data_IF_529751478460
#
_entry.id   IF_529751478460
#
_cell.length_a   1.000
_cell.length_b   1.000
_cell.length_c   1.000
_cell.angle_alpha   90.00
_cell.angle_beta   90.00
_cell.angle_gamma   90.00
#
_symmetry.space_group_name_H-M   'P 1'
#
loop_
_entity.id
_entity.type
_entity.pdbx_description
1 polymer ?
#
# COMPACT_ATOMS: atom_id res chain seq x y z
N UNK A 1 61.37 10.00 4.58
CA UNK A 1 60.27 9.22 5.37
C UNK A 1 58.99 10.06 5.40
N UNK A 2 58.43 10.14 3.86
CA UNK A 2 57.51 10.60 3.73
C UNK A 2 56.04 9.57 3.18
N UNK A 3 56.02 8.50 2.75
CA UNK A 3 55.78 7.56 2.49
C UNK A 3 54.39 7.02 3.36
N UNK A 4 54.49 7.10 5.02
CA UNK A 4 53.74 6.23 5.50
C UNK A 4 52.69 8.01 5.84
N UNK A 5 52.65 8.50 6.16
CA UNK A 5 51.74 9.83 6.69
C UNK A 5 50.80 9.89 5.02
N UNK A 6 51.49 10.16 4.15
CA UNK A 6 50.09 10.41 2.87
C UNK A 6 49.52 8.32 2.40
N UNK A 7 50.05 7.45 2.63
CA UNK A 7 49.05 6.48 2.80
C UNK A 7 47.92 6.63 4.03
N UNK A 8 48.61 6.84 5.50
CA UNK A 8 47.70 6.93 6.33
C UNK A 8 46.80 7.96 6.24
N UNK A 9 46.60 9.16 5.68
CA UNK A 9 45.77 9.82 4.96
C UNK A 9 44.38 9.36 3.64
N UNK A 10 44.98 9.23 2.71
CA UNK A 10 44.43 8.52 1.78
C UNK A 10 43.22 6.70 2.54
N UNK A 11 44.22 6.27 3.44
CA UNK A 11 42.72 4.95 3.84
C UNK A 11 42.39 5.82 4.92
N UNK A 12 42.49 7.23 5.57
CA UNK A 12 41.60 7.42 6.56
C UNK A 12 40.55 8.06 5.52
N UNK A 13 40.65 8.92 4.47
CA UNK A 13 39.82 9.58 3.51
C UNK A 13 38.76 8.91 2.51
N UNK A 14 39.52 7.42 2.29
CA UNK A 14 38.64 6.23 1.86
C UNK A 14 37.40 5.75 2.78
N UNK A 15 38.13 5.56 4.25
CA UNK A 15 37.48 4.90 5.27
C UNK A 15 35.92 6.00 5.60
N UNK A 16 36.19 7.44 5.37
CA UNK A 16 35.30 8.94 5.42
C UNK A 16 34.51 8.28 4.36
N UNK A 17 34.87 8.54 2.96
CA UNK A 17 34.20 8.16 2.00
C UNK A 17 33.11 7.29 1.83
N UNK A 18 33.60 6.25 2.07
CA UNK A 18 32.77 5.00 2.27
C UNK A 18 31.58 4.81 3.21
N UNK A 19 32.05 5.43 4.41
CA UNK A 19 30.83 5.89 5.08
C UNK A 19 29.51 6.53 5.39
N UNK A 20 30.15 8.20 4.30
CA UNK A 20 29.33 9.03 3.85
C UNK A 20 28.42 7.88 2.54
N UNK A 21 28.76 7.20 1.70
CA UNK A 21 28.47 6.31 0.83
C UNK A 21 27.40 5.71 1.37
N UNK A 22 27.59 5.06 2.42
CA UNK A 22 26.85 3.87 3.43
C UNK A 22 25.02 4.59 3.89
N UNK A 23 25.59 6.15 4.04
CA UNK A 23 24.10 7.04 4.74
C UNK A 23 23.11 7.64 3.39
N UNK A 24 23.45 7.16 2.11
CA UNK A 24 23.12 7.58 1.57
C UNK A 24 21.91 6.65 0.76
N UNK A 25 22.10 5.57 0.67
CA UNK A 25 20.80 4.56 0.26
C UNK A 25 19.72 4.29 1.31
N UNK A 26 19.71 4.58 2.27
CA UNK A 26 18.37 4.75 2.86
C UNK A 26 17.14 5.09 2.41
N UNK A 27 16.28 4.73 1.43
CA UNK A 27 15.01 5.26 1.34
C UNK A 27 14.20 6.01 0.65
N UNK A 28 14.75 6.02 -1.28
CA UNK A 28 13.55 6.63 -1.77
C UNK A 28 12.38 5.54 -1.77
N UNK A 29 11.55 5.61 -0.97
CA UNK A 29 10.18 4.67 -1.30
C UNK A 29 9.17 5.68 -0.74
N UNK A 30 8.67 6.92 -1.49
CA UNK A 30 7.56 6.94 -0.79
C UNK A 30 6.25 6.02 -1.83
N UNK A 31 6.40 5.21 -0.48
CA UNK A 31 5.17 4.29 -0.23
C UNK A 31 4.94 4.98 0.62
N UNK A 32 4.21 6.15 1.08
CA UNK A 32 3.48 6.56 2.17
C UNK A 32 2.35 5.46 2.48
N UNK A 33 2.55 4.21 2.91
CA UNK A 33 1.41 3.55 3.48
C UNK A 33 1.78 3.89 4.59
N UNK A 34 0.83 4.87 4.87
CA UNK A 34 0.51 5.06 6.03
C UNK A 34 -0.54 3.97 6.99
N UNK A 35 0.38 3.57 7.93
CA UNK A 35 0.30 3.21 9.14
C UNK A 35 -0.82 3.99 10.42
N UNK A 36 -1.85 4.83 9.49
CA UNK A 36 -2.93 5.63 10.53
C UNK A 36 -3.01 4.42 11.20
N UNK A 37 -3.18 4.90 12.39
CA UNK A 37 -4.55 4.09 13.31
C UNK A 37 -5.71 3.62 12.57
N UNK A 38 -6.14 2.28 12.58
CA UNK A 38 -7.14 1.89 11.77
C UNK A 38 -8.30 2.23 12.27
N UNK A 39 -8.67 3.48 11.48
CA UNK A 39 -10.02 3.59 11.60
C UNK A 39 -10.99 2.35 11.09
N UNK A 40 -11.85 1.81 11.91
CA UNK A 40 -12.12 0.64 11.94
C UNK A 40 -13.16 0.32 10.43
N UNK A 41 -13.28 1.72 9.67
CA UNK A 41 -14.32 2.03 8.81
C UNK A 41 -13.12 3.19 7.92
N UNK A 42 -13.93 3.08 6.72
CA UNK A 42 -13.13 3.85 5.25
C UNK A 42 -14.33 5.45 5.47
N UNK A 43 -12.55 6.59 5.52
CA UNK A 43 -12.68 7.34 5.64
C UNK A 43 -13.03 8.43 4.54
N UNK A 44 -12.28 7.52 3.23
CA UNK A 44 -12.34 8.09 2.15
C UNK A 44 -12.70 6.84 1.27
N UNK A 45 -12.87 7.02 0.24
CA UNK A 45 -12.94 5.95 -1.05
C UNK A 45 -12.38 6.51 -2.05
N UNK A 46 -11.85 5.04 -3.30
CA UNK A 46 -11.36 4.93 -4.47
C UNK A 46 -12.16 5.29 -5.32
N UNK A 47 -11.69 5.90 -6.68
CA UNK A 47 -12.45 5.48 -8.03
C UNK A 47 -12.07 4.74 -8.65
N UNK A 48 -10.12 4.28 -8.16
CA UNK A 48 -9.51 3.23 -9.24
C UNK A 48 -10.51 1.79 -9.14
N UNK A 49 -10.47 1.26 -10.59
CA UNK A 49 -10.97 -0.38 -10.27
C UNK A 49 -10.13 -1.25 -9.26
N UNK A 50 -10.50 -2.10 -8.45
CA UNK A 50 -10.17 -3.13 -7.94
C UNK A 50 -9.93 -4.29 -8.96
N UNK A 51 -8.27 -4.99 -9.16
CA UNK A 51 -8.00 -6.16 -10.08
C UNK A 51 -7.51 -7.43 -9.46
N UNK A 52 -7.35 -6.86 -8.11
CA UNK A 52 -7.20 -7.76 -7.03
C UNK A 52 -8.42 -8.74 -7.00
N UNK A 53 -8.16 -10.02 -6.75
CA UNK A 53 -9.32 -11.20 -6.34
C UNK A 53 -10.19 -10.71 -5.10
N UNK A 54 -11.78 -10.73 -5.31
CA UNK A 54 -12.40 -10.23 -4.59
C UNK A 54 -12.54 -11.80 -3.43
N UNK A 55 -12.43 -11.46 -2.09
CA UNK A 55 -12.72 -12.67 -1.36
C UNK A 55 -14.18 -12.86 -1.09
N UNK A 56 -14.63 -11.58 -0.25
CA UNK A 56 -15.38 -11.20 0.10
C UNK A 56 -16.15 -9.43 -0.30
N UNK A 57 -17.00 -9.15 0.01
CA UNK A 57 -17.34 -7.72 -0.21
C UNK A 57 -18.39 -7.32 1.16
N UNK A 58 -18.28 -5.98 2.03
CA UNK A 58 -19.33 -5.69 2.70
C UNK A 58 -19.71 -3.57 2.25
N UNK A 59 -20.63 -3.80 2.04
CA UNK A 59 -21.21 -2.27 2.22
C UNK A 59 -21.29 -1.63 3.23
N UNK A 60 -20.21 -0.46 3.37
CA UNK A 60 -20.41 0.32 4.80
C UNK A 60 -21.28 1.62 5.04
N UNK A 61 -22.29 2.01 5.78
CA UNK A 61 -23.05 3.26 5.92
C UNK A 61 -22.40 4.20 6.02
N UNK A 62 -22.70 5.41 6.10
CA UNK A 62 -22.18 6.60 6.20
C UNK A 62 -22.92 6.59 7.74
N UNK A 63 -21.35 7.11 8.88
CA UNK A 63 -21.96 7.73 10.29
C UNK A 63 -20.23 8.65 10.38
N UNK A 64 -20.39 9.52 10.24
CA UNK A 64 -18.97 10.34 10.64
C UNK A 64 -18.41 9.90 11.93
N UNK A 65 -16.68 9.73 11.41
CA UNK A 65 -16.35 10.24 9.96
C UNK A 65 -16.19 9.02 9.17
N UNK A 66 -16.88 8.13 8.86
CA UNK A 66 -16.99 6.80 7.94
C UNK A 66 -17.75 7.26 7.16
N UNK A 67 -17.21 7.31 5.50
CA UNK A 67 -17.81 7.74 4.58
C UNK A 67 -18.69 6.28 3.93
N UNK A 68 -19.85 6.68 2.94
CA UNK A 68 -20.84 5.50 2.48
C UNK A 68 -19.61 5.06 1.56
N UNK A 69 -19.36 3.35 1.26
CA UNK A 69 -18.66 2.61 0.67
C UNK A 69 -18.22 1.31 0.43
N UNK A 70 -18.19 0.80 -0.53
CA UNK A 70 -18.55 -0.71 -0.87
C UNK A 70 -16.44 -0.94 -0.34
N UNK A 71 -16.22 -2.19 0.83
CA UNK A 71 -15.30 -2.57 0.93
C UNK A 71 -15.03 -3.74 0.65
N UNK A 72 -14.24 -4.18 -0.58
CA UNK A 72 -13.41 -5.75 -0.67
C UNK A 72 -12.92 -6.21 0.25
N UNK A 73 -12.70 -7.26 0.43
CA UNK A 73 -11.36 -7.70 1.06
C UNK A 73 -10.92 -8.50 -0.20
N UNK A 74 -9.90 -8.44 -0.17
CA UNK A 74 -9.22 -9.03 -0.95
C UNK A 74 -7.71 -9.90 -0.25
N UNK A 75 -7.15 -10.86 -0.80
CA UNK A 75 -5.86 -10.95 -0.30
C UNK A 75 -4.70 -10.04 -0.18
N UNK A 76 -4.52 -9.15 -0.80
CA UNK A 76 -3.97 -8.21 0.05
C UNK A 76 -3.99 -7.08 0.78
N UNK A 77 -5.43 -6.76 0.96
CA UNK A 77 -6.11 -6.20 2.02
C UNK A 77 -7.40 -5.46 1.99
N UNK A 78 -7.89 -4.58 2.30
CA UNK A 78 -9.51 -4.14 2.17
C UNK A 78 -9.16 -2.99 1.33
N UNK A 79 -10.21 -3.04 0.35
CA UNK A 79 -10.23 -1.58 -0.37
C UNK A 79 -11.51 -0.90 -0.46
N UNK A 80 -11.52 0.38 0.03
CA UNK A 80 -12.52 1.16 0.02
C UNK A 80 -13.06 1.98 -1.39
N UNK A 81 -14.07 1.34 -1.58
CA UNK A 81 -14.45 1.51 -3.41
C UNK A 81 -15.71 2.22 -3.08
N UNK A 82 -15.80 3.59 -3.76
CA UNK A 82 -16.78 4.27 -4.21
C UNK A 82 -17.84 3.40 -4.92
N UNK A 83 -19.34 3.07 -4.27
CA UNK A 83 -20.47 2.93 -4.35
C UNK A 83 -20.99 3.43 -5.76
N UNK A 84 -20.71 4.06 -6.11
CA UNK A 84 -21.55 4.94 -7.52
C UNK A 84 -20.15 4.24 -8.90
N UNK A 85 -19.72 3.75 -8.60
CA UNK A 85 -18.43 3.72 -9.57
C UNK A 85 -19.05 2.23 -10.62
N UNK A 86 -19.37 2.61 -11.85
CA UNK A 86 -20.46 1.69 -12.70
C UNK A 86 -19.45 0.05 -12.56
N UNK A 87 -17.99 0.00 -11.82
CA UNK A 87 -17.38 -1.31 -12.37
C UNK A 87 -17.77 -1.76 -11.17
N UNK A 88 -17.75 -1.38 -9.95
CA UNK A 88 -17.84 -1.61 -8.39
C UNK A 88 -19.28 -2.92 -8.48
N UNK A 89 -20.16 -2.42 -9.33
CA UNK A 89 -21.54 -3.19 -9.16
C UNK A 89 -21.49 -4.41 -9.97
N UNK A 90 -20.16 -4.21 -10.66
CA UNK A 90 -19.99 -5.40 -12.01
C UNK A 90 -19.44 -6.25 -11.18
N UNK A 91 -18.57 -6.00 -10.57
CA UNK A 91 -17.55 -7.08 -9.17
C UNK A 91 -18.28 -7.63 -8.63
N UNK A 92 -18.91 -7.11 -8.22
CA UNK A 92 -20.33 -7.56 -7.45
C UNK A 92 -21.00 -8.61 -8.23
N UNK A 93 -21.77 -8.41 -8.70
CA UNK A 93 -22.24 -8.97 -9.54
C UNK A 93 -21.73 -10.57 -10.32
N UNK A 94 -20.51 -10.10 -10.63
CA UNK A 94 -19.49 -11.50 -10.74
C UNK A 94 -19.52 -11.84 -9.23
N UNK A 95 -18.83 -11.76 -8.71
CA UNK A 95 -18.64 -12.67 -7.23
C UNK A 95 -20.06 -12.91 -7.10
N UNK A 96 -21.17 -13.06 -6.82
CA UNK A 96 -22.32 -13.50 -6.59
C UNK A 96 -22.51 -14.38 -7.65
N UNK A 97 -22.42 -14.84 -8.95
CA UNK A 97 -22.57 -15.56 -9.58
C UNK A 97 -21.58 -16.49 -9.46
N UNK A 98 -20.59 -16.24 -9.44
CA UNK A 98 -19.30 -17.24 -9.35
C UNK A 98 -19.71 -17.89 -7.72
N UNK A 99 -20.36 -17.34 -6.83
CA UNK A 99 -20.41 -18.05 -5.69
C UNK A 99 -21.23 -18.53 -6.15
N UNK A 100 -22.76 -18.63 -6.23
CA UNK A 100 -23.57 -19.44 -6.50
C UNK A 100 -23.07 -21.07 -7.58
N UNK A 101 -22.27 -20.71 -8.60
CA UNK A 101 -22.09 -21.72 -8.98
C UNK A 101 -20.93 -22.77 -8.37
N UNK A 102 -20.37 -22.08 -7.48
CA UNK A 102 -19.52 -22.63 -6.84
C UNK A 102 -20.30 -23.92 -5.47
N UNK A 103 -21.37 -23.64 -5.19
CA UNK A 103 -22.85 -24.04 -4.63
C UNK A 103 -23.64 -25.10 -4.91
N UNK A 104 -23.79 -25.07 -6.46
CA UNK A 104 -24.04 -26.01 -7.57
C UNK A 104 -23.40 -27.04 -7.65
#
# INVERSE_FOLDING_TARGET
>A
MVKMETQRILMRSLAVAVVLAAVIWTTTGTEEHKTKVKNVCCTQVSTSEVTDPIISFKMQNEKLPCVKAIIFDTERGKFCSDWRQPWVKRKILQFLKDKKYDET
#
